data_IF_528292762990
#
_entry.id   IF_528292762990
#
_cell.length_a   1.000
_cell.length_b   1.000
_cell.length_c   1.000
_cell.angle_alpha   90.00
_cell.angle_beta   90.00
_cell.angle_gamma   90.00
#
_symmetry.space_group_name_H-M   'P 1'
#
loop_
_entity.id
_entity.type
_entity.pdbx_description
1 polymer ?
#
# COMPACT_ATOMS: atom_id res chain seq x y z
N UNK A 1 -30.20 22.83 6.78
CA UNK A 1 -29.41 21.43 6.32
C UNK A 1 -27.92 21.62 6.05
N UNK A 2 -27.64 20.79 6.65
CA UNK A 2 -26.12 20.60 6.85
C UNK A 2 -26.16 19.62 5.05
N UNK A 3 -24.88 20.20 4.50
CA UNK A 3 -25.04 19.60 3.00
C UNK A 3 -23.46 18.23 3.22
N UNK A 4 -24.49 17.13 3.67
CA UNK A 4 -24.03 16.01 3.55
C UNK A 4 -22.92 15.84 2.00
N UNK A 5 -21.73 16.45 2.07
CA UNK A 5 -20.90 16.35 0.79
C UNK A 5 -21.15 15.12 0.13
N UNK A 6 -21.46 15.43 -1.02
CA UNK A 6 -21.73 14.15 -2.13
C UNK A 6 -20.00 13.39 -2.29
N UNK A 7 -19.75 11.97 -2.04
CA UNK A 7 -18.61 11.99 -2.24
C UNK A 7 -18.15 12.04 -3.55
N UNK A 8 -17.12 12.79 -3.33
CA UNK A 8 -16.30 12.48 -5.04
C UNK A 8 -16.11 11.37 -5.80
N UNK A 9 -16.44 11.06 -6.83
CA UNK A 9 -16.11 10.35 -7.08
C UNK A 9 -14.56 9.79 -7.66
N UNK A 10 -13.98 8.66 -6.90
CA UNK A 10 -13.20 8.82 -6.58
C UNK A 10 -12.48 8.37 -8.13
N UNK A 11 -11.55 9.25 -8.25
CA UNK A 11 -10.71 8.94 -10.16
C UNK A 11 -9.98 7.42 -9.72
N UNK A 12 -9.80 6.12 -10.90
CA UNK A 12 -9.20 5.22 -10.43
C UNK A 12 -7.76 5.03 -10.39
N UNK A 13 -7.07 5.94 -10.66
CA UNK A 13 -5.93 6.74 -10.38
C UNK A 13 -5.32 6.95 -8.91
N UNK A 14 -6.34 7.77 -8.05
CA UNK A 14 -5.70 7.98 -6.75
C UNK A 14 -6.85 7.03 -5.66
N UNK A 15 -7.07 5.34 -6.24
CA UNK A 15 -7.30 4.62 -5.65
C UNK A 15 -6.56 3.51 -4.21
N UNK A 16 -6.43 4.29 -2.72
CA UNK A 16 -5.53 4.30 -2.49
C UNK A 16 -5.89 2.88 -1.55
N UNK A 17 -5.02 1.28 -1.69
CA UNK A 17 -5.28 0.24 -1.30
C UNK A 17 -5.11 0.41 0.60
N UNK A 18 -5.98 -0.07 1.02
CA UNK A 18 -5.99 -0.21 2.63
C UNK A 18 -5.23 -0.95 3.18
N UNK A 19 -4.36 -0.62 3.86
CA UNK A 19 -3.14 -1.23 5.09
C UNK A 19 -4.13 -2.55 5.36
N UNK A 20 -3.28 -3.48 5.60
CA UNK A 20 -3.57 -4.84 6.04
C UNK A 20 -4.03 -4.75 7.43
N UNK A 21 -3.51 -4.22 8.55
CA UNK A 21 -4.35 -4.16 9.82
C UNK A 21 -5.67 -3.66 9.36
N UNK A 22 -5.76 -2.36 8.79
CA UNK A 22 -7.26 -1.71 9.15
C UNK A 22 -8.26 -2.73 8.35
N UNK A 23 -7.78 -3.36 7.72
CA UNK A 23 -8.84 -4.69 6.96
C UNK A 23 -8.70 -5.62 8.23
N UNK A 24 -8.12 -6.04 8.60
CA UNK A 24 -8.37 -7.13 9.55
C UNK A 24 -9.16 -6.48 10.39
N UNK A 25 -9.17 -5.27 11.31
CA UNK A 25 -9.87 -4.66 12.39
C UNK A 25 -11.15 -4.86 11.44
N UNK A 26 -11.49 -4.19 10.78
CA UNK A 26 -13.14 -4.21 9.81
C UNK A 26 -13.33 -5.45 9.64
N UNK A 27 -12.53 -6.68 9.41
CA UNK A 27 -13.26 -7.95 9.30
C UNK A 27 -13.63 -8.54 10.43
N UNK A 28 -12.88 -8.28 11.35
CA UNK A 28 -13.02 -8.57 12.92
C UNK A 28 -14.44 -8.12 13.50
N UNK A 29 -14.66 -6.54 13.35
CA UNK A 29 -15.66 -6.18 13.47
C UNK A 29 -17.32 -6.31 12.96
N UNK A 30 -16.83 -6.56 11.86
CA UNK A 30 -17.95 -7.34 10.86
C UNK A 30 -18.06 -8.86 11.09
N UNK A 31 -17.13 -9.23 12.08
CA UNK A 31 -17.58 -11.29 12.57
C UNK A 31 -18.08 -10.80 13.88
N UNK A 32 -17.78 -10.12 14.56
CA UNK A 32 -17.97 -10.02 16.04
C UNK A 32 -19.94 -9.33 16.08
N UNK A 33 -19.85 -8.51 14.74
CA UNK A 33 -21.20 -7.96 14.62
C UNK A 33 -22.12 -8.86 14.47
N UNK A 34 -21.78 -9.81 13.34
CA UNK A 34 -22.68 -10.37 12.61
C UNK A 34 -23.10 -11.93 13.35
N UNK A 35 -21.71 -12.49 14.12
CA UNK A 35 -21.82 -13.81 14.89
C UNK A 35 -23.01 -13.22 16.44
N UNK A 36 -22.64 -11.95 16.89
CA UNK A 36 -23.47 -11.63 18.04
C UNK A 36 -24.73 -12.12 17.94
N UNK A 37 -25.11 -10.78 16.44
CA UNK A 37 -26.32 -11.37 16.05
C UNK A 37 -27.12 -12.65 16.11
N UNK A 38 -26.60 -13.44 15.44
CA UNK A 38 -26.38 -15.19 15.87
C UNK A 38 -26.78 -15.67 17.13
N UNK A 39 -26.17 -15.16 17.71
CA UNK A 39 -25.91 -15.57 18.93
C UNK A 39 -26.96 -15.43 20.03
N UNK A 40 -26.86 -13.96 19.80
CA UNK A 40 -28.24 -13.75 20.94
C UNK A 40 -29.34 -14.28 19.85
N UNK A 41 -29.78 -14.46 18.55
CA UNK A 41 -31.16 -14.85 18.22
C UNK A 41 -30.91 -16.56 18.56
N UNK A 42 -30.21 -17.37 18.92
CA UNK A 42 -29.78 -18.37 18.79
C UNK A 42 -30.19 -18.51 20.77
N UNK A 43 -29.51 -17.95 21.17
CA UNK A 43 -30.05 -17.97 22.78
C UNK A 43 -31.12 -17.95 22.63
N UNK A 44 -32.07 -16.77 22.14
CA UNK A 44 -33.39 -16.83 22.02
C UNK A 44 -34.04 -17.98 21.83
N UNK A 45 -34.13 -18.37 20.93
CA UNK A 45 -34.72 -19.92 20.45
C UNK A 45 -34.33 -20.67 21.61
N UNK A 46 -33.00 -21.35 22.24
CA UNK A 46 -32.96 -21.85 23.03
C UNK A 46 -33.71 -21.76 24.33
N UNK A 47 -33.72 -20.16 24.68
CA UNK A 47 -34.61 -19.86 25.72
C UNK A 47 -36.40 -20.15 26.00
N UNK A 48 -36.69 -19.93 24.67
CA UNK A 48 -38.14 -19.69 24.24
C UNK A 48 -39.46 -20.83 23.22
N UNK A 49 -38.20 -21.61 22.74
CA UNK A 49 -38.64 -22.46 21.52
C UNK A 49 -38.63 -24.22 22.15
N UNK A 50 -37.01 -24.40 22.13
CA UNK A 50 -37.03 -26.16 22.66
C UNK A 50 -35.43 -26.30 23.26
N UNK A 51 -35.48 -25.86 24.98
CA UNK A 51 -34.35 -26.09 25.23
C UNK A 51 -33.48 -26.93 25.07
N UNK A 52 -33.88 -28.40 24.76
CA UNK A 52 -33.04 -29.64 24.73
C UNK A 52 -32.89 -29.59 23.33
N UNK A 53 -33.70 -29.37 22.65
CA UNK A 53 -33.06 -29.50 20.95
C UNK A 53 -31.78 -28.70 20.47
N UNK A 54 -30.76 -29.05 20.77
CA UNK A 54 -29.70 -28.54 20.75
C UNK A 54 -29.12 -27.97 19.05
N UNK A 55 -29.97 -28.89 18.10
CA UNK A 55 -30.28 -28.95 16.79
C UNK A 55 -30.98 -27.28 16.11
N UNK A 56 -31.76 -27.33 16.67
CA UNK A 56 -32.69 -25.89 16.41
C UNK A 56 -31.78 -24.66 17.07
N UNK A 57 -31.40 -24.41 18.00
CA UNK A 57 -30.37 -23.68 18.15
C UNK A 57 -29.10 -23.57 17.32
N UNK A 58 -28.74 -24.58 16.79
CA UNK A 58 -27.28 -24.49 15.83
C UNK A 58 -27.97 -24.03 14.60
N UNK A 59 -29.14 -24.83 14.40
CA UNK A 59 -29.56 -24.34 12.82
C UNK A 59 -29.66 -22.99 12.48
N UNK A 60 -30.69 -22.54 14.09
CA UNK A 60 -31.18 -20.80 13.80
C UNK A 60 -29.82 -20.27 14.31
N UNK A 61 -28.80 -20.08 14.91
CA UNK A 61 -27.61 -19.24 14.66
C UNK A 61 -26.87 -19.35 13.14
N UNK A 62 -26.82 -20.39 12.54
CA UNK A 62 -26.72 -21.05 10.93
C UNK A 62 -27.45 -19.82 10.01
N UNK A 63 -28.33 -20.13 10.36
CA UNK A 63 -29.65 -19.04 9.58
C UNK A 63 -29.63 -17.62 9.78
N UNK A 64 -29.21 -17.36 10.55
CA UNK A 64 -29.69 -16.12 10.95
C UNK A 64 -28.14 -15.64 10.46
N UNK A 65 -26.73 -16.49 10.28
CA UNK A 65 -25.72 -15.85 9.79
C UNK A 65 -25.47 -15.73 8.55
N UNK A 66 -25.88 -16.44 8.23
CA UNK A 66 -26.43 -16.76 6.60
C UNK A 66 -27.22 -15.30 6.25
N UNK A 67 -28.25 -15.27 6.67
CA UNK A 67 -29.34 -13.87 6.41
C UNK A 67 -28.13 -12.80 6.66
N UNK A 68 -27.31 -12.44 7.89
CA UNK A 68 -26.70 -11.01 8.16
C UNK A 68 -25.45 -10.86 7.16
N UNK A 69 -24.47 -12.23 6.82
CA UNK A 69 -24.23 -12.43 5.53
C UNK A 69 -24.50 -12.34 4.03
N UNK A 70 -25.91 -12.59 4.08
CA UNK A 70 -26.61 -12.09 2.71
C UNK A 70 -26.62 -10.33 2.58
N UNK A 71 -27.11 -9.61 3.77
CA UNK A 71 -27.19 -8.22 4.35
C UNK A 71 -26.34 -7.55 3.99
N UNK A 72 -24.72 -8.12 4.32
CA UNK A 72 -23.93 -7.29 4.41
C UNK A 72 -23.19 -7.49 3.22
N UNK A 73 -23.64 -8.45 2.20
CA UNK A 73 -22.71 -8.73 0.43
C UNK A 73 -23.56 -8.02 0.24
N UNK A 74 -25.23 -7.85 0.16
CA UNK A 74 -25.66 -6.46 -0.87
C UNK A 74 -25.80 -5.30 -0.27
N UNK A 75 -25.24 -4.71 0.98
CA UNK A 75 -24.67 -3.59 1.50
C UNK A 75 -22.98 -3.49 0.78
N UNK A 76 -22.19 -4.17 0.67
CA UNK A 76 -20.98 -4.08 -0.27
C UNK A 76 -21.04 -4.19 -1.56
N UNK A 77 -22.37 -5.01 -2.14
CA UNK A 77 -22.44 -4.97 -3.87
C UNK A 77 -22.87 -3.54 -3.85
N UNK A 78 -23.89 -2.83 -3.36
CA UNK A 78 -24.40 -2.04 -3.62
C UNK A 78 -23.88 -0.50 -3.05
N UNK A 79 -22.84 -0.23 -2.17
CA UNK A 79 -22.48 1.27 -1.32
C UNK A 79 -21.30 0.90 -1.34
N UNK A 80 -20.43 -0.43 -0.83
CA UNK A 80 -19.20 -0.82 -0.56
C UNK A 80 -18.71 -0.95 0.59
N UNK A 81 -19.65 -0.82 1.70
CA UNK A 81 -19.23 -0.64 2.58
C UNK A 81 -20.24 -1.83 3.81
N UNK A 82 -19.41 -2.05 4.59
CA UNK A 82 -20.35 -2.43 5.73
C UNK A 82 -19.96 -1.98 6.93
N UNK A 83 -20.74 -2.05 8.14
CA UNK A 83 -20.55 -1.69 9.80
C UNK A 83 -18.91 -1.63 10.18
N UNK A 84 -18.26 -2.44 9.92
CA UNK A 84 -16.66 -2.49 10.36
C UNK A 84 -15.48 -1.41 9.55
N UNK A 85 -16.42 -1.58 8.09
CA UNK A 85 -15.37 -0.89 7.00
C UNK A 85 -16.21 0.84 7.12
N UNK A 86 -16.85 0.94 7.90
CA UNK A 86 -17.98 2.23 7.77
C UNK A 86 -16.73 3.19 9.00
N UNK A 87 -17.14 2.28 10.45
CA UNK A 87 -15.84 2.62 11.25
C UNK A 87 -14.52 2.52 11.31
N UNK A 88 -13.77 1.79 10.05
CA UNK A 88 -12.14 2.19 9.92
C UNK A 88 -12.27 2.81 9.31
N UNK A 89 -12.80 3.76 7.95
CA UNK A 89 -13.06 4.86 6.63
C UNK A 89 -12.32 3.69 6.14
N UNK A 90 -13.02 2.81 5.53
CA UNK A 90 -12.64 1.45 4.74
C UNK A 90 -14.06 1.26 3.32
N UNK A 91 -13.74 1.17 2.63
CA UNK A 91 -14.77 1.18 0.93
C UNK A 91 -13.77 0.04 0.35
N UNK A 92 -15.31 -1.00 0.08
CA UNK A 92 -14.81 -1.70 -1.63
C UNK A 92 -15.59 -1.31 -2.33
N UNK A 93 -14.48 -1.17 -3.62
CA UNK A 93 -14.62 -0.38 -5.12
C UNK A 93 -14.45 -1.51 -6.02
N UNK A 94 -14.85 -1.59 -7.23
CA UNK A 94 -14.23 -2.00 -8.17
C UNK A 94 -12.87 -1.10 -8.82
N UNK A 95 -11.99 -1.46 -8.92
CA UNK A 95 -10.63 -0.99 -9.10
C UNK A 95 -10.63 -0.25 -10.30
N UNK A 96 -11.63 -0.99 -11.85
CA UNK A 96 -11.36 -0.28 -12.98
C UNK A 96 -12.34 1.22 -12.86
N UNK A 97 -13.72 1.30 -12.25
CA UNK A 97 -14.61 2.45 -12.40
C UNK A 97 -14.63 2.94 -11.34
N UNK A 98 -13.92 2.65 -9.86
CA UNK A 98 -14.36 3.23 -8.64
C UNK A 98 -16.30 3.07 -8.03
N UNK A 99 -16.80 2.12 -8.42
CA UNK A 99 -17.79 1.61 -8.10
C UNK A 99 -18.10 1.13 -7.51
N UNK A 100 -19.03 0.70 -6.17
CA UNK A 100 -19.79 -0.53 -5.85
C UNK A 100 -19.42 -2.11 -6.58
N UNK A 101 -18.76 -2.74 -6.04
CA UNK A 101 -18.64 -4.20 -7.27
C UNK A 101 -19.88 -5.08 -7.73
N UNK A 102 -21.02 -4.56 -7.43
CA UNK A 102 -22.22 -4.93 -7.79
C UNK A 102 -22.53 -6.36 -6.85
N UNK A 103 -24.38 -6.71 -6.54
CA UNK A 103 -24.52 -7.25 -5.44
C UNK A 103 -24.10 -8.66 -5.84
N UNK A 104 -24.05 -9.12 -6.83
CA UNK A 104 -23.23 -10.57 -7.42
C UNK A 104 -22.46 -10.86 -7.20
N UNK A 105 -21.27 -10.22 -7.41
CA UNK A 105 -19.69 -10.15 -7.46
C UNK A 105 -19.78 -10.08 -5.72
N UNK A 106 -20.33 -9.51 -4.83
CA UNK A 106 -20.41 -9.34 -3.59
C UNK A 106 -20.67 -10.63 -3.12
N UNK A 107 -22.09 -10.87 -3.65
CA UNK A 107 -22.67 -12.26 -2.84
C UNK A 107 -21.66 -13.40 -3.21
N UNK A 108 -21.00 -13.70 -4.51
CA UNK A 108 -19.95 -14.85 -4.62
C UNK A 108 -18.43 -14.22 -3.63
N UNK A 109 -18.26 -13.22 -3.54
CA UNK A 109 -16.97 -13.09 -2.68
C UNK A 109 -17.79 -13.30 -1.13
N UNK A 110 -19.18 -12.96 -0.63
CA UNK A 110 -19.71 -13.32 0.73
C UNK A 110 -19.20 -14.87 0.84
N UNK A 111 -19.93 -16.04 -0.16
CA UNK A 111 -19.70 -17.31 -0.23
C UNK A 111 -18.56 -17.72 -0.06
N UNK A 112 -17.31 -17.48 -1.15
CA UNK A 112 -16.12 -18.28 -1.33
C UNK A 112 -15.36 -17.34 0.53
N UNK A 113 -15.51 -15.98 1.27
CA UNK A 113 -15.29 -16.36 2.43
C UNK A 113 -16.13 -16.96 3.39
N UNK A 114 -17.24 -17.18 3.12
CA UNK A 114 -18.07 -18.21 3.95
C UNK A 114 -17.42 -19.57 4.17
N UNK A 115 -17.33 -20.37 3.22
CA UNK A 115 -16.72 -21.80 2.77
C UNK A 115 -15.39 -21.75 3.41
N UNK A 116 -14.25 -20.24 2.82
CA UNK A 116 -13.07 -20.08 3.10
C UNK A 116 -13.09 -20.13 5.28
N UNK A 117 -13.94 -19.59 5.49
CA UNK A 117 -14.38 -19.87 7.23
C UNK A 117 -14.61 -20.61 7.98
N UNK A 118 -15.88 -21.27 8.38
CA UNK A 118 -16.30 -22.06 8.91
C UNK A 118 -15.59 -23.28 8.86
N UNK A 119 -16.24 -23.81 7.81
CA UNK A 119 -15.79 -25.66 7.12
C UNK A 119 -14.11 -25.69 6.88
N UNK A 120 -13.11 -24.70 6.86
CA UNK A 120 -11.90 -24.62 7.47
C UNK A 120 -11.28 -24.29 8.51
N UNK A 121 -11.96 -24.26 9.37
CA UNK A 121 -11.51 -23.44 11.13
C UNK A 121 -10.60 -22.47 10.49
N UNK A 122 -11.17 -21.53 9.74
CA UNK A 122 -10.27 -20.26 9.42
C UNK A 122 -8.89 -20.51 8.50
N UNK A 123 -8.37 -21.37 8.40
CA UNK A 123 -7.36 -21.68 7.21
C UNK A 123 -7.59 -21.26 6.27
N UNK A 124 -8.75 -21.15 5.36
CA UNK A 124 -9.26 -20.61 4.07
C UNK A 124 -9.27 -19.21 4.21
N UNK A 125 -9.08 -18.05 5.15
CA UNK A 125 -9.66 -17.06 5.31
C UNK A 125 -7.73 -16.59 5.49
N UNK A 126 -7.35 -17.02 6.72
CA UNK A 126 -5.51 -17.22 6.63
C UNK A 126 -5.08 -17.08 5.33
N UNK A 127 -5.44 -17.74 4.61
CA UNK A 127 -4.65 -18.03 3.45
C UNK A 127 -5.16 -16.80 2.19
N UNK A 128 -6.30 -16.50 2.37
CA UNK A 128 -6.53 -15.25 1.83
C UNK A 128 -6.30 -13.79 2.30
N UNK A 129 -6.14 -13.72 3.74
CA UNK A 129 -4.97 -13.25 4.01
C UNK A 129 -3.52 -12.82 3.31
N UNK A 130 -2.93 -14.22 3.78
CA UNK A 130 -1.56 -14.66 3.13
C UNK A 130 -1.33 -14.20 1.69
N UNK A 131 -2.65 -14.19 0.58
CA UNK A 131 -2.40 -13.99 -0.65
C UNK A 131 -2.28 -12.49 -0.84
N UNK A 132 -3.50 -11.96 -0.19
CA UNK A 132 -3.09 -10.35 -0.08
C UNK A 132 -1.97 -9.66 0.47
N UNK A 133 -1.50 -10.06 1.15
CA UNK A 133 0.22 -9.76 1.66
C UNK A 133 1.06 -9.80 0.84
N UNK A 134 1.01 -11.05 -0.20
CA UNK A 134 1.89 -11.33 -0.97
C UNK A 134 1.85 -10.86 -2.07
N UNK A 135 0.71 -10.03 -2.60
CA UNK A 135 0.63 -9.13 -3.63
C UNK A 135 1.48 -8.90 -4.38
N UNK A 136 2.36 -9.20 -5.34
CA UNK A 136 2.84 -8.29 -6.09
C UNK A 136 2.48 -7.53 -7.16
N UNK A 137 1.55 -6.42 -7.00
CA UNK A 137 0.90 -5.52 -7.37
C UNK A 137 0.82 -4.22 -6.53
N UNK A 138 1.00 -4.41 -5.22
CA UNK A 138 1.07 -4.07 -4.02
C UNK A 138 -0.44 -3.72 -3.98
N UNK A 139 -1.47 -3.90 -4.96
CA UNK A 139 -2.67 -3.28 -4.45
C UNK A 139 -3.47 -4.30 -3.42
N UNK A 140 -2.63 -4.92 -2.40
CA UNK A 140 -3.08 -5.88 -1.45
C UNK A 140 -4.46 -6.89 -1.82
N UNK A 141 -4.44 -7.23 -2.78
CA UNK A 141 -5.64 -8.32 -3.36
C UNK A 141 -5.38 -9.82 -2.91
N UNK A 142 -6.62 -9.99 -2.19
CA UNK A 142 -6.38 -11.65 -1.29
C UNK A 142 -7.51 -12.19 -2.46
N UNK A 143 -7.19 -13.38 -2.94
CA UNK A 143 -7.82 -14.18 -4.02
C UNK A 143 -9.33 -14.21 -4.19
N UNK A 144 -10.44 -13.82 -2.75
CA UNK A 144 -11.63 -13.56 -3.04
C UNK A 144 -11.99 -12.05 -3.32
N UNK A 145 -10.84 -10.67 -3.57
CA UNK A 145 -10.74 -9.74 -4.19
C UNK A 145 -10.66 -9.28 -5.38
N UNK A 146 -9.96 -10.53 -5.88
CA UNK A 146 -10.09 -11.07 -7.53
C UNK A 146 -11.79 -10.92 -8.10
N UNK A 147 -12.91 -11.48 -7.15
CA UNK A 147 -14.26 -11.13 -7.66
C UNK A 147 -14.41 -10.20 -7.79
N UNK A 148 -14.97 -9.95 -8.82
CA UNK A 148 -15.79 -8.46 -9.30
C UNK A 148 -14.76 -7.57 -9.37
N UNK A 149 -13.36 -7.54 -9.79
CA UNK A 149 -12.23 -6.72 -9.89
C UNK A 149 -12.27 -5.86 -8.53
N UNK A 150 -12.63 -6.51 -7.46
CA UNK A 150 -12.54 -5.62 -6.38
C UNK A 150 -11.18 -5.00 -5.68
N UNK A 151 -11.21 -4.03 -5.00
CA UNK A 151 -10.21 -3.31 -3.98
C UNK A 151 -10.76 -2.87 -3.26
N UNK A 152 -10.31 -2.84 -1.78
CA UNK A 152 -10.31 -1.91 -0.65
C UNK A 152 -9.10 -0.73 -0.51
N UNK A 153 -10.08 0.25 -0.04
CA UNK A 153 -9.39 1.22 -0.17
C UNK A 153 -10.08 2.11 1.18
N UNK A 154 -8.77 2.84 1.30
CA UNK A 154 -9.07 4.13 2.55
C UNK A 154 -9.35 4.96 1.95
N UNK A 155 -10.65 5.51 2.58
CA UNK A 155 -11.30 6.57 2.05
C UNK A 155 -11.08 7.98 3.13
N UNK A 156 -10.58 7.81 4.29
CA UNK A 156 -10.51 9.11 5.30
C UNK A 156 -9.49 10.29 4.52
N UNK A 157 -9.69 11.27 5.18
CA UNK A 157 -9.42 12.86 4.30
C UNK A 157 -7.78 12.69 4.68
N UNK A 158 -7.24 13.13 3.63
CA UNK A 158 -5.53 13.15 3.98
C UNK A 158 -5.66 14.76 4.76
N UNK A 159 -4.75 14.26 6.18
CA UNK A 159 -4.22 15.52 6.66
C UNK A 159 -3.05 15.80 5.71
N UNK A 160 -3.50 16.97 4.92
CA UNK A 160 -2.62 17.82 3.99
C UNK A 160 -1.56 18.19 5.26
N UNK A 161 -0.61 17.14 5.33
CA UNK A 161 0.84 18.03 6.04
C UNK A 161 1.22 19.07 5.82
N UNK A 162 0.94 20.31 6.46
CA UNK A 162 1.19 21.50 6.05
C UNK A 162 2.75 21.58 5.34
N UNK A 163 2.79 21.43 4.22
CA UNK A 163 4.36 21.29 3.91
C UNK A 163 5.22 22.29 4.78
N UNK A 164 6.10 21.61 5.97
CA UNK A 164 6.49 22.74 6.48
C UNK A 164 7.25 24.00 5.90
N UNK A 165 6.68 24.86 6.79
CA UNK A 165 6.69 26.58 5.94
C UNK A 165 8.28 26.72 6.07
N UNK A 166 9.06 26.46 4.51
CA UNK A 166 10.49 26.88 4.76
C UNK A 166 10.96 28.32 5.27
N UNK A 167 10.98 28.72 6.04
CA UNK A 167 11.39 29.95 6.87
C UNK A 167 12.74 30.45 6.16
N UNK A 168 12.18 30.81 5.27
CA UNK A 168 13.18 31.20 4.03
C UNK A 168 13.86 32.42 5.18
N UNK A 169 15.61 32.11 5.17
CA UNK A 169 16.05 32.98 6.27
C UNK A 169 15.46 34.62 6.06
N UNK A 170 15.33 35.58 6.76
CA UNK A 170 14.62 36.78 7.05
C UNK A 170 15.73 37.45 6.52
N UNK A 171 15.89 38.16 5.45
CA UNK A 171 17.07 38.73 4.66
C UNK A 171 17.42 40.01 5.88
N UNK A 172 18.52 40.05 6.86
CA UNK A 172 18.73 40.68 7.58
C UNK A 172 18.90 42.34 6.93
N UNK A 173 17.94 42.70 7.17
CA UNK A 173 17.98 44.51 6.25
C UNK A 173 19.08 44.87 7.49
N UNK A 174 20.23 45.16 7.11
CA UNK A 174 21.12 46.31 8.21
C UNK A 174 20.70 47.52 8.41
N UNK A 175 19.55 48.10 9.50
CA UNK A 175 18.81 49.22 9.66
C UNK A 175 19.68 50.02 9.90
N UNK A 176 21.14 50.47 10.03
CA UNK A 176 22.10 51.04 10.04
C UNK A 176 22.32 52.30 8.69
N UNK A 177 21.78 51.63 7.52
CA UNK A 177 21.72 52.62 6.32
C UNK A 177 20.54 53.44 6.04
N UNK A 178 19.44 53.13 7.04
CA UNK A 178 18.18 54.04 6.89
C UNK A 178 18.32 55.50 7.70
N UNK A 179 19.75 55.63 8.61
CA UNK A 179 19.19 56.66 9.42
C UNK A 179 20.34 57.90 9.04
N UNK A 180 19.30 57.83 7.26
CA UNK A 180 20.16 59.70 6.21
C UNK A 180 18.63 59.77 5.95
N UNK A 181 17.39 60.19 6.71
CA UNK A 181 16.36 60.70 5.72
C UNK A 181 15.91 61.73 7.26
N UNK A 182 15.71 62.79 6.82
CA UNK A 182 15.58 63.94 7.97
C UNK A 182 14.04 63.71 8.36
N UNK A 183 13.56 63.82 9.48
CA UNK A 183 12.40 63.76 10.19
C UNK A 183 11.43 64.96 9.54
N UNK A 184 10.27 64.64 9.42
CA UNK A 184 8.73 65.49 9.20
C UNK A 184 8.12 65.26 10.72
N UNK A 185 7.98 66.17 11.58
CA UNK A 185 7.22 67.01 11.73
C UNK A 185 5.81 65.90 12.40
N UNK A 186 5.98 66.32 14.21
CA UNK A 186 4.85 65.35 14.89
C UNK A 186 3.44 65.98 14.36
N UNK A 187 2.66 64.89 14.54
CA UNK A 187 1.12 64.90 14.36
C UNK A 187 -0.14 64.37 15.49
N UNK A 188 -0.36 65.10 16.21
CA UNK A 188 -1.13 64.30 17.40
C UNK A 188 -2.14 63.79 17.19
N UNK A 189 -2.19 62.22 17.70
CA UNK A 189 -3.07 61.22 17.75
C UNK A 189 -4.74 61.48 18.53
N UNK A 190 -5.72 62.11 17.89
CA UNK A 190 -7.02 62.20 17.62
C UNK A 190 -7.63 61.20 18.26
N UNK A 191 -8.49 60.85 19.77
CA UNK A 191 -8.99 60.01 20.59
C UNK A 191 -9.95 59.37 19.58
N UNK A 192 -9.57 57.89 19.57
CA UNK A 192 -10.48 56.55 18.95
C UNK A 192 -11.73 56.53 19.35
N UNK A 193 -12.79 56.30 18.57
CA UNK A 193 -14.15 56.44 19.04
C UNK A 193 -14.52 55.01 19.95
N UNK A 194 -15.24 54.45 21.01
CA UNK A 194 -15.43 53.73 21.72
C UNK A 194 -16.33 52.20 20.78
N UNK A 195 -16.02 51.32 21.12
CA UNK A 195 -16.48 49.84 20.38
C UNK A 195 -17.98 49.44 20.24
N UNK A 196 -19.26 49.75 19.78
CA UNK A 196 -20.55 49.29 20.33
C UNK A 196 -21.07 48.33 20.34
N UNK A 197 -21.46 47.71 21.23
CA UNK A 197 -22.12 45.86 21.85
C UNK A 197 -22.69 45.68 20.66
N UNK A 198 -21.92 44.05 19.90
CA UNK A 198 -22.84 43.43 19.06
C UNK A 198 -23.97 42.87 19.38
N UNK A 199 -24.89 42.82 18.77
CA UNK A 199 -26.39 42.13 19.37
C UNK A 199 -26.67 40.90 19.17
N UNK A 200 -27.38 40.31 20.37
CA UNK A 200 -27.20 38.75 20.40
C UNK A 200 -28.19 38.38 18.79
N UNK A 201 -27.66 37.14 18.17
CA UNK A 201 -28.62 36.68 17.45
C UNK A 201 -30.13 35.54 17.57
N UNK A 202 -30.92 36.02 17.19
CA UNK A 202 -32.24 35.59 17.51
C UNK A 202 -32.39 34.45 16.97
N UNK A 203 -33.30 33.28 17.68
CA UNK A 203 -32.81 31.48 17.31
C UNK A 203 -34.35 31.34 15.80
N UNK A 204 -33.67 30.76 15.51
CA UNK A 204 -34.46 30.31 14.31
C UNK A 204 -35.58 29.32 14.31
N UNK A 205 -36.55 29.52 13.24
CA UNK A 205 -37.84 28.77 13.68
C UNK A 205 -37.82 27.49 13.11
N UNK A 206 -38.15 26.20 13.65
CA UNK A 206 -38.21 25.26 13.36
C UNK A 206 -39.00 24.54 12.44
N UNK A 207 -38.67 23.57 11.70
CA UNK A 207 -38.75 23.06 10.54
C UNK A 207 -40.22 22.03 10.63
N UNK A 208 -41.33 22.89 9.77
CA UNK A 208 -41.98 21.60 9.83
C UNK A 208 -42.11 19.95 8.77
N UNK A 209 -43.05 19.08 9.11
CA UNK A 209 -42.71 17.89 9.07
C UNK A 209 -42.97 17.46 7.84
N UNK A 210 -41.91 16.56 7.26
CA UNK A 210 -42.41 16.44 5.74
C UNK A 210 -43.62 15.28 5.38
N UNK A 211 -44.21 15.06 4.55
CA UNK A 211 -45.12 14.07 3.80
C UNK A 211 -44.62 13.04 3.65
N UNK A 212 -46.07 11.89 4.06
CA UNK A 212 -45.25 10.19 4.18
C UNK A 212 -45.52 10.20 2.95
N UNK A 213 -44.71 9.15 2.19
CA UNK A 213 -44.81 8.84 0.71
C UNK A 213 -45.90 7.69 0.99
N UNK A 214 -46.60 7.55 -0.59
CA UNK A 214 -47.70 6.61 -0.62
C UNK A 214 -47.04 5.26 -1.34
N UNK A 215 -47.45 3.72 -0.99
CA UNK A 215 -46.50 2.75 -1.31
C UNK A 215 -47.30 2.55 -2.50
N UNK A 216 -46.15 2.34 -3.24
CA UNK A 216 -46.34 1.54 -5.16
C UNK A 216 -47.08 0.74 -4.94
N UNK A 217 -47.09 -0.53 -6.11
CA UNK A 217 -47.82 -1.34 -6.36
C UNK A 217 -46.72 -2.06 -6.21
N UNK A 218 -46.58 -3.44 -6.25
CA UNK A 218 -45.71 -4.66 -5.90
C UNK A 218 -45.55 -5.43 -7.95
N UNK A 219 -44.22 -5.12 -8.59
CA UNK A 219 -44.23 -5.88 -9.79
C UNK A 219 -44.45 -7.42 -9.73
N UNK A 220 -45.55 -7.99 -10.66
CA UNK A 220 -45.70 -9.05 -11.48
C UNK A 220 -44.40 -10.14 -11.50
N UNK A 221 -44.68 -11.16 -10.84
CA UNK A 221 -43.01 -12.38 -11.24
C UNK A 221 -43.00 -12.72 -12.46
N UNK A 222 -41.81 -12.66 -13.19
CA UNK A 222 -41.45 -13.62 -14.56
C UNK A 222 -42.03 -15.04 -14.40
N UNK A 223 -42.35 -15.59 -15.13
CA UNK A 223 -42.12 -17.27 -15.64
C UNK A 223 -40.98 -17.55 -15.03
N UNK A 224 -40.98 -19.33 -14.99
CA UNK A 224 -39.37 -19.78 -14.60
C UNK A 224 -39.28 -20.47 -15.95
N UNK A 225 -37.77 -20.89 -15.99
CA UNK A 225 -36.99 -21.01 -17.30
C UNK A 225 -37.39 -22.77 -17.20
N UNK A 226 -37.59 -23.22 -18.04
CA UNK A 226 -37.58 -24.75 -18.82
C UNK A 226 -35.99 -25.53 -18.29
N UNK A 227 -36.14 -26.54 -17.69
CA UNK A 227 -34.77 -27.36 -17.84
C UNK A 227 -34.17 -27.77 -19.07
N UNK A 228 -32.87 -27.57 -19.58
CA UNK A 228 -32.07 -28.13 -20.09
C UNK A 228 -31.60 -29.47 -19.81
N UNK A 229 -31.76 -30.50 -21.27
CA UNK A 229 -31.14 -31.76 -20.77
C UNK A 229 -30.18 -31.97 -20.44
N UNK A 230 -29.26 -32.92 -19.80
CA UNK A 230 -28.42 -33.64 -19.60
C UNK A 230 -27.51 -34.46 -20.48
N UNK A 231 -25.78 -34.43 -20.43
CA UNK A 231 -25.17 -34.49 -21.77
C UNK A 231 -24.95 -36.18 -21.44
N UNK A 232 -24.68 -36.50 -22.65
CA UNK A 232 -24.05 -37.80 -22.75
C UNK A 232 -22.46 -38.12 -22.39
N UNK A 233 -22.53 -39.95 -21.95
CA UNK A 233 -21.45 -40.07 -21.15
C UNK A 233 -20.07 -39.81 -22.75
N UNK A 234 -18.82 -39.65 -21.67
CA UNK A 234 -17.73 -40.07 -22.79
C UNK A 234 -16.98 -41.48 -22.79
N UNK A 235 -16.28 -41.65 -24.34
CA UNK A 235 -15.92 -42.82 -23.91
C UNK A 235 -14.75 -43.42 -23.42
N UNK A 236 -13.89 -44.15 -22.99
CA UNK A 236 -13.29 -44.69 -22.02
C UNK A 236 -11.82 -44.80 -23.09
N UNK A 237 -10.89 -44.65 -22.91
CA UNK A 237 -9.62 -44.93 -23.20
C UNK A 237 -8.98 -45.99 -22.62
N UNK A 238 -8.40 -46.82 -23.67
CA UNK A 238 -7.79 -47.94 -23.34
C UNK A 238 -6.22 -47.93 -23.51
N UNK A 239 -5.83 -49.00 -22.56
CA UNK A 239 -4.23 -49.17 -21.49
C UNK A 239 -3.33 -49.51 -22.66
N UNK A 240 -2.59 -48.64 -22.40
CA UNK A 240 -1.04 -48.75 -23.38
C UNK A 240 0.01 -49.68 -22.66
N UNK A 241 0.58 -50.76 -23.09
CA UNK A 241 1.48 -51.53 -22.23
C UNK A 241 3.08 -51.05 -21.88
N UNK A 242 3.78 -51.22 -20.63
CA UNK A 242 4.95 -51.15 -20.49
C UNK A 242 6.57 -51.40 -21.08
N UNK A 243 6.99 -51.13 -21.23
CA UNK A 243 8.28 -51.13 -21.69
C UNK A 243 9.87 -50.90 -20.24
N UNK A 244 10.15 -52.12 -19.84
CA UNK A 244 11.07 -52.43 -18.95
C UNK A 244 12.46 -51.80 -18.92
N UNK A 245 13.36 -51.60 -18.21
CA UNK A 245 14.36 -50.69 -17.87
C UNK A 245 15.81 -51.43 -18.18
N UNK A 246 16.71 -50.66 -18.87
CA UNK A 246 18.19 -51.55 -19.03
C UNK A 246 19.13 -50.35 -18.30
N UNK A 247 20.05 -50.67 -17.42
CA UNK A 247 21.11 -49.80 -17.35
C UNK A 247 22.21 -49.88 -17.86
N UNK A 248 23.70 -49.66 -17.49
CA UNK A 248 24.03 -48.24 -17.75
C UNK A 248 25.05 -48.61 -18.60
N UNK A 249 25.93 -47.97 -19.08
CA UNK A 249 27.19 -47.44 -20.01
C UNK A 249 27.56 -46.05 -19.74
N UNK A 250 28.52 -46.41 -19.62
CA UNK A 250 29.93 -44.91 -19.39
C UNK A 250 30.82 -44.86 -20.63
N UNK A 251 31.17 -43.99 -20.72
CA UNK A 251 30.86 -42.83 -22.04
C UNK A 251 31.98 -42.75 -22.60
N UNK A 252 31.65 -42.62 -24.21
CA UNK A 252 32.42 -41.30 -24.81
C UNK A 252 32.41 -40.34 -25.70
N UNK A 253 33.38 -39.75 -25.58
CA UNK A 253 33.74 -38.13 -25.82
C UNK A 253 33.24 -37.41 -27.53
N UNK A 254 32.48 -36.58 -27.73
CA UNK A 254 32.21 -35.61 -28.69
C UNK A 254 32.12 -34.32 -28.05
N UNK A 255 32.64 -33.26 -29.38
CA UNK A 255 33.35 -31.76 -29.23
C UNK A 255 32.10 -31.20 -29.71
N UNK A 256 32.46 -30.06 -29.10
CA UNK A 256 31.20 -29.01 -29.45
C UNK A 256 30.78 -27.76 -30.37
N UNK A 257 29.38 -28.05 -30.96
CA UNK A 257 29.60 -27.23 -32.37
C UNK A 257 29.63 -25.55 -31.92
N UNK A 258 30.14 -24.98 -33.22
CA UNK A 258 30.16 -23.28 -33.07
C UNK A 258 29.38 -22.66 -33.59
N UNK A 259 29.46 -21.41 -32.96
CA UNK A 259 28.60 -20.46 -32.92
C UNK A 259 28.06 -19.58 -34.32
N UNK A 260 27.33 -19.13 -35.01
CA UNK A 260 26.97 -18.07 -36.12
C UNK A 260 27.56 -16.81 -36.30
N UNK A 261 27.87 -16.36 -36.94
CA UNK A 261 28.44 -14.92 -36.82
C UNK A 261 28.01 -14.14 -37.60
N UNK A 262 27.38 -12.82 -37.77
CA UNK A 262 27.37 -11.59 -38.48
C UNK A 262 26.12 -11.18 -37.68
N UNK A 263 26.59 -9.48 -38.55
CA UNK A 263 27.47 -8.36 -38.59
C UNK A 263 27.15 -7.56 -37.75
N UNK A 264 28.26 -6.80 -37.47
CA UNK A 264 29.07 -5.45 -36.90
C UNK A 264 28.93 -4.51 -37.54
N UNK A 265 28.03 -3.31 -37.61
CA UNK A 265 27.95 -2.06 -38.29
C UNK A 265 27.92 -0.93 -37.15
N UNK A 266 29.24 -0.70 -37.47
CA UNK A 266 30.29 0.01 -37.41
C UNK A 266 29.81 1.97 -37.72
N UNK A 267 28.93 2.37 -37.27
CA UNK A 267 28.81 3.97 -37.28
C UNK A 267 30.22 4.64 -36.97
N UNK A 268 31.24 4.81 -37.33
CA UNK A 268 32.44 5.53 -36.81
C UNK A 268 32.56 7.36 -37.35
N UNK A 269 31.87 8.15 -36.48
CA UNK A 269 31.91 9.43 -36.49
C UNK A 269 33.11 9.74 -36.09
N UNK A 270 34.11 10.35 -36.85
CA UNK A 270 35.24 10.79 -37.13
C UNK A 270 35.12 12.15 -36.36
N UNK A 271 36.35 12.42 -35.42
CA UNK A 271 36.65 13.61 -34.78
C UNK A 271 37.88 14.95 -35.85
N UNK A 272 37.05 15.82 -36.59
CA UNK A 272 37.96 17.01 -36.90
C UNK A 272 38.50 18.18 -36.10
N UNK A 273 39.37 18.65 -35.31
CA UNK A 273 39.98 19.54 -34.63
C UNK A 273 39.92 21.22 -35.34
N UNK A 274 39.43 21.98 -33.55
CA UNK A 274 39.93 23.05 -33.78
C UNK A 274 39.24 24.21 -33.78
N UNK A 275 38.76 25.39 -32.63
CA UNK A 275 38.89 26.86 -33.04
C UNK A 275 37.97 27.21 -31.26
N UNK A 276 39.19 27.80 -30.75
CA UNK A 276 38.81 28.20 -28.99
C UNK A 276 37.56 29.29 -29.40
N UNK A 277 37.46 29.59 -28.04
CA UNK A 277 36.61 30.83 -27.37
C UNK A 277 36.72 30.40 -26.04
N UNK A 278 37.78 31.30 -25.10
CA UNK A 278 37.33 31.96 -23.92
C UNK A 278 36.59 31.12 -22.70
N UNK A 279 36.88 30.64 -21.50
CA UNK A 279 36.95 29.44 -20.39
C UNK A 279 35.14 30.27 -19.68
N UNK A 280 34.08 30.43 -19.93
CA UNK A 280 33.21 30.80 -19.24
C UNK A 280 33.13 29.76 -18.01
N UNK A 281 33.33 30.71 -17.29
CA UNK A 281 33.60 29.89 -15.37
C UNK A 281 32.61 29.22 -15.12
N UNK A 282 33.19 27.97 -15.08
CA UNK A 282 32.60 26.44 -14.24
C UNK A 282 31.62 26.99 -12.80
N UNK A 283 30.35 26.93 -12.58
CA UNK A 283 29.92 27.30 -11.35
C UNK A 283 30.48 26.72 -10.61
N UNK A 284 30.90 27.13 -9.40
CA UNK A 284 32.32 26.21 -8.40
C UNK A 284 31.95 24.87 -8.39
N UNK A 285 32.65 23.99 -8.32
CA UNK A 285 32.52 22.62 -8.17
C UNK A 285 31.61 22.49 -6.78
N UNK A 286 30.44 21.95 -6.46
CA UNK A 286 30.35 22.01 -4.94
C UNK A 286 31.49 21.03 -4.49
N UNK A 287 32.17 21.41 -3.63
CA UNK A 287 33.11 20.50 -2.88
C UNK A 287 32.62 19.54 -2.37
N UNK A 288 33.14 18.30 -2.89
CA UNK A 288 32.54 16.96 -3.41
C UNK A 288 32.90 16.59 -2.01
N UNK A 289 31.42 16.38 -1.37
CA UNK A 289 30.80 15.94 -0.44
C UNK A 289 31.70 14.18 -0.38
N UNK A 290 32.52 13.59 0.91
CA UNK A 290 32.36 12.52 0.50
C UNK A 290 31.46 11.65 2.02
N UNK A 291 30.92 10.63 1.59
CA UNK A 291 30.13 9.99 2.37
C UNK A 291 31.39 8.99 2.83
N UNK A 292 31.40 8.62 4.55
CA UNK A 292 32.25 7.50 4.62
C UNK A 292 30.83 6.79 5.64
N UNK A 293 30.85 5.30 5.14
CA UNK A 293 29.80 3.76 5.95
C UNK A 293 30.56 3.30 6.66
N UNK A 294 30.41 2.73 8.30
CA UNK A 294 31.23 2.10 8.78
C UNK A 294 29.68 0.85 9.37
N UNK A 295 30.54 -0.33 9.08
CA UNK A 295 29.09 -1.33 9.90
C UNK A 295 29.74 -1.70 11.01
N UNK A 296 28.94 -2.47 11.55
CA UNK A 296 28.89 -2.86 12.62
C UNK A 296 29.98 -4.59 12.83
N UNK A 297 30.07 -5.01 11.66
CA UNK A 297 31.19 -5.66 11.49
C UNK A 297 32.59 -5.35 11.24
N UNK A 298 32.59 -3.77 11.77
CA UNK A 298 33.98 -3.35 11.73
C UNK A 298 34.45 -2.45 9.85
N UNK A 299 33.83 -3.39 9.30
CA UNK A 299 34.21 -2.31 7.56
C UNK A 299 33.71 -1.18 7.40
N UNK A 300 34.64 -0.44 7.21
CA UNK A 300 33.85 1.09 6.62
C UNK A 300 34.82 1.33 5.26
N UNK A 301 34.15 1.98 4.27
CA UNK A 301 34.57 2.79 3.43
C UNK A 301 33.79 4.20 2.84
N UNK A 302 34.22 4.49 1.72
CA UNK A 302 34.05 5.87 1.34
C UNK A 302 33.21 5.33 0.22
N UNK A 303 31.61 5.88 0.23
CA UNK A 303 30.69 5.53 -0.87
C UNK A 303 30.88 6.44 -2.25
N UNK A 304 31.83 5.78 -2.94
CA UNK A 304 31.91 6.59 -4.37
C UNK A 304 31.37 5.96 -5.43
N UNK A 305 29.97 5.38 -5.36
CA UNK A 305 29.41 4.51 -6.27
C UNK A 305 27.96 4.28 -5.74
N UNK A 306 27.08 3.29 -6.35
CA UNK A 306 26.48 2.46 -6.03
C UNK A 306 26.77 1.39 -5.37
N UNK A 307 26.29 1.65 -4.14
CA UNK A 307 26.82 0.28 -3.16
C UNK A 307 25.34 -0.39 -2.50
N UNK A 308 25.59 -2.25 -2.78
CA UNK A 308 24.46 -3.21 -2.64
C UNK A 308 25.41 -3.42 -1.13
N UNK A 309 24.14 -3.78 -0.10
CA UNK A 309 24.56 -4.83 1.01
C UNK A 309 23.26 -5.75 1.44
N UNK A 310 23.79 -6.74 1.92
CA UNK A 310 22.81 -8.04 2.13
C UNK A 310 23.57 -8.88 2.04
N UNK A 311 22.93 -10.34 2.80
CA UNK A 311 23.70 -11.57 2.98
C UNK A 311 24.34 -11.99 1.94
N UNK A 312 24.11 -11.99 0.66
CA UNK A 312 24.52 -12.39 -0.74
C UNK A 312 24.19 -11.12 -1.77
N UNK A 313 24.66 -9.83 -1.57
CA UNK A 313 24.61 -9.22 -2.92
C UNK A 313 25.05 -9.54 -3.76
N UNK A 314 24.20 -9.47 -4.57
CA UNK A 314 24.02 -9.54 -6.78
C UNK A 314 23.66 -8.11 -6.94
N UNK A 315 24.39 -7.71 -8.01
CA UNK A 315 23.86 -6.64 -8.76
C UNK A 315 22.92 -7.55 -10.01
N UNK A 316 21.68 -6.39 -10.52
CA UNK A 316 21.32 -6.99 -11.91
C UNK A 316 21.97 -6.63 -13.04
N UNK A 317 22.01 -7.22 -13.64
CA UNK A 317 21.89 -7.53 -15.67
C UNK A 317 22.53 -5.71 -15.59
N UNK A 318 23.09 -5.49 -15.86
CA UNK A 318 23.71 -3.84 -16.33
C UNK A 318 23.39 -2.87 -15.39
N UNK A 319 23.23 -3.45 -13.62
CA UNK A 319 23.86 -2.41 -12.80
C UNK A 319 25.08 -2.58 -12.57
N UNK A 320 26.60 -1.52 -12.56
CA UNK A 320 27.27 -1.66 -11.92
C UNK A 320 27.05 -0.81 -10.27
N UNK A 321 27.81 -2.24 -9.52
CA UNK A 321 28.06 -2.01 -8.17
C UNK A 321 29.36 -1.76 -7.90
N UNK A 322 29.86 -0.93 -7.88
CA UNK A 322 31.17 -0.28 -6.87
C UNK A 322 31.53 -0.72 -6.08
N UNK A 323 30.44 -1.21 -4.66
CA UNK A 323 31.04 -1.51 -3.82
C UNK A 323 29.39 -2.64 -3.35
N UNK A 324 30.31 -4.07 -3.10
CA UNK A 324 29.58 -5.10 -2.98
C UNK A 324 29.40 -5.61 -1.64
N UNK A 325 28.91 -5.46 -0.23
CA UNK A 325 28.63 -5.52 0.81
C UNK A 325 28.20 -7.13 1.71
N UNK A 326 28.87 -7.94 1.30
CA UNK A 326 28.18 -9.29 2.28
C UNK A 326 28.31 -9.08 3.30
N UNK A 327 27.12 -9.00 4.05
CA UNK A 327 26.62 -9.01 5.93
C UNK A 327 26.35 -10.24 6.36
N UNK A 328 27.30 -11.30 6.76
CA UNK A 328 26.63 -12.23 7.91
C UNK A 328 25.27 -11.95 8.56
N UNK A 329 24.65 -12.26 8.61
CA UNK A 329 23.69 -12.25 9.52
C UNK A 329 23.43 -13.63 10.18
N UNK A 330 22.80 -13.52 11.82
CA UNK A 330 22.93 -14.85 12.81
C UNK A 330 21.46 -15.22 12.47
N UNK A 331 20.62 -14.43 12.39
CA UNK A 331 18.84 -14.85 12.24
C UNK A 331 18.56 -14.97 11.20
N UNK A 332 19.50 -14.84 9.69
CA UNK A 332 18.81 -14.65 8.37
C UNK A 332 17.51 -13.44 8.29
N UNK A 333 17.71 -13.13 9.01
CA UNK A 333 16.92 -11.59 9.00
C UNK A 333 17.75 -10.72 7.81
N UNK A 334 18.83 -10.75 7.22
CA UNK A 334 18.95 -10.32 5.69
C UNK A 334 18.80 -10.67 4.83
N UNK A 335 18.30 -10.50 3.56
CA UNK A 335 17.86 -10.76 2.70
C UNK A 335 19.12 -10.71 1.33
N UNK A 336 18.82 -11.14 0.55
CA UNK A 336 20.44 -11.54 -0.39
C UNK A 336 20.73 -10.36 -0.48
N UNK A 337 19.77 -9.67 -1.48
CA UNK A 337 20.30 -7.96 -1.44
C UNK A 337 19.11 -6.95 -0.85
N UNK A 338 19.54 -6.69 0.40
CA UNK A 338 18.95 -5.75 0.86
C UNK A 338 18.67 -4.44 1.12
N UNK A 339 19.43 -4.20 0.59
CA UNK A 339 19.29 -2.52 0.92
C UNK A 339 20.23 -2.25 -0.48
N UNK A 340 20.63 -0.90 -1.04
CA UNK A 340 21.29 0.03 -1.66
C UNK A 340 21.50 1.06 -1.13
N UNK A 341 23.05 1.91 -1.03
CA UNK A 341 22.90 2.89 -0.61
C UNK A 341 24.24 3.79 -1.93
N UNK A 342 23.99 5.52 -2.57
CA UNK A 342 24.90 5.96 -3.31
C UNK A 342 24.62 7.49 -3.28
N UNK A 343 25.66 8.07 -3.18
CA UNK A 343 25.82 9.65 -3.33
C UNK A 343 24.95 9.88 -4.48
N UNK A 344 23.62 10.44 -4.54
CA UNK A 344 23.16 11.17 -5.58
C UNK A 344 23.58 12.77 -5.95
N UNK A 345 23.20 13.19 -7.07
CA UNK A 345 24.19 14.25 -8.21
C UNK A 345 24.41 15.42 -7.62
N UNK A 346 23.44 15.74 -6.54
CA UNK A 346 23.05 16.72 -5.27
C UNK A 346 24.16 16.34 -4.12
N UNK A 347 24.86 15.68 -4.33
CA UNK A 347 25.87 15.11 -2.75
C UNK A 347 25.19 14.78 -1.93
N UNK A 348 23.95 14.62 -1.67
CA UNK A 348 23.40 14.17 -0.59
C UNK A 348 23.67 11.90 -0.46
N UNK A 349 23.78 11.79 0.60
CA UNK A 349 24.14 9.90 0.35
C UNK A 349 22.60 9.88 0.45
N UNK A 350 22.02 8.50 -0.29
CA UNK A 350 20.46 8.14 -0.43
C UNK A 350 20.95 6.38 0.03
N UNK A 351 20.07 6.34 0.74
CA UNK A 351 19.60 4.59 1.14
C UNK A 351 17.88 3.98 0.37
N UNK A 352 17.96 3.31 -0.49
CA UNK A 352 16.69 2.80 -0.80
C UNK A 352 16.72 0.78 -0.43
N UNK A 353 15.79 0.97 0.23
CA UNK A 353 15.68 -0.49 0.61
C UNK A 353 15.30 -1.28 -0.77
N UNK A 354 15.56 -2.59 -1.51
CA UNK A 354 14.90 -3.55 -2.00
C UNK A 354 14.35 -4.44 -1.98
N UNK A 355 13.16 -4.45 -1.73
CA UNK A 355 12.58 -5.20 -1.08
C UNK A 355 12.99 -6.16 -0.21
N UNK A 356 13.38 -6.19 0.92
CA UNK A 356 14.00 -6.27 1.97
C UNK A 356 12.49 -7.34 2.38
N UNK A 357 12.85 -8.75 2.98
CA UNK A 357 11.59 -9.36 3.76
C UNK A 357 11.24 -8.80 5.35
N UNK A 358 12.36 -8.26 5.84
CA UNK A 358 12.40 -7.56 7.33
C UNK A 358 12.28 -6.13 7.45
N UNK A 359 12.23 -5.41 6.08
CA UNK A 359 12.09 -4.01 6.16
C UNK A 359 13.73 -3.53 6.92
N UNK A 360 14.27 -2.15 6.08
CA UNK A 360 14.79 -1.74 6.47
C UNK A 360 14.80 -0.04 7.58
N UNK A 361 15.50 0.41 8.40
CA UNK A 361 14.82 1.36 9.17
C UNK A 361 15.91 2.36 9.70
N UNK A 362 16.14 3.29 8.77
CA UNK A 362 16.77 4.90 9.57
C UNK A 362 16.66 5.40 11.00
N UNK A 363 17.68 5.10 12.08
CA UNK A 363 17.44 5.77 12.93
C UNK A 363 18.22 7.24 13.26
N UNK A 364 17.58 8.15 13.42
CA UNK A 364 18.12 9.49 13.67
C UNK A 364 17.77 10.20 14.98
N UNK A 365 18.97 10.01 15.64
CA UNK A 365 18.78 10.84 17.16
C UNK A 365 17.38 9.71 17.94
N UNK A 366 18.18 8.64 17.85
CA UNK A 366 16.96 7.39 18.46
C UNK A 366 15.77 7.34 17.66
N UNK A 367 15.46 8.11 16.98
CA UNK A 367 13.96 7.81 16.30
C UNK A 367 13.90 6.98 15.20
N UNK A 368 13.80 5.79 14.96
CA UNK A 368 13.22 4.69 13.87
C UNK A 368 12.27 5.60 13.33
N UNK A 369 12.44 5.33 11.61
CA UNK A 369 11.77 6.05 10.50
C UNK A 369 11.61 4.48 9.87
N UNK A 370 10.85 3.90 9.22
CA UNK A 370 10.94 2.85 8.25
C UNK A 370 11.13 2.97 7.04
N UNK A 371 11.80 2.64 6.07
CA UNK A 371 12.62 2.74 4.93
C UNK A 371 11.11 1.79 4.21
N UNK A 372 10.61 2.99 2.84
CA UNK A 372 9.56 2.18 2.00
C UNK A 372 10.36 1.85 0.86
N UNK A 373 10.40 0.42 0.67
CA UNK A 373 10.74 -0.57 -0.71
C UNK A 373 10.50 0.28 -1.90
N UNK A 374 11.46 0.34 -2.81
CA UNK A 374 12.50 1.21 -4.11
C UNK A 374 11.68 2.71 -3.90
N UNK A 375 11.99 3.30 -2.80
CA UNK A 375 12.31 4.54 -2.37
C UNK A 375 13.02 5.27 -1.88
N UNK A 376 13.92 6.23 -2.48
CA UNK A 376 15.58 6.55 -2.23
C UNK A 376 14.94 7.90 -1.21
N UNK A 377 15.69 7.68 0.39
CA UNK A 377 15.60 8.73 1.43
C UNK A 377 16.87 8.69 1.86
N UNK A 378 17.15 10.06 1.63
CA UNK A 378 18.19 10.94 1.73
C UNK A 378 18.70 10.87 3.67
N UNK A 379 19.98 10.18 3.86
CA UNK A 379 20.66 9.91 4.67
C UNK A 379 20.75 11.37 5.21
N UNK A 380 21.57 11.37 6.76
CA UNK A 380 22.49 12.96 7.21
C UNK A 380 23.31 12.11 7.76
N UNK A 381 24.81 13.23 8.49
CA UNK A 381 25.77 12.66 8.50
C UNK A 381 25.24 12.18 10.14
N UNK A 382 26.54 11.23 11.16
CA UNK A 382 25.96 10.76 12.36
C UNK A 382 24.18 10.16 12.03
N UNK A 383 23.33 9.66 11.07
CA UNK A 383 22.60 8.65 11.36
C UNK A 383 22.82 7.22 11.09
N UNK A 384 22.11 6.40 11.71
CA UNK A 384 22.23 4.95 11.52
C UNK A 384 21.43 4.25 10.73
N UNK A 385 21.57 3.25 9.96
CA UNK A 385 20.94 2.72 9.45
C UNK A 385 20.44 1.29 9.56
N UNK A 386 19.44 0.66 10.18
CA UNK A 386 19.21 -1.09 10.28
C UNK A 386 18.63 -1.90 9.65
N UNK A 387 19.60 -2.77 9.31
CA UNK A 387 19.11 -3.67 8.00
C UNK A 387 18.72 -5.06 8.66
N UNK A 388 18.11 -5.81 9.36
CA UNK A 388 17.51 -7.11 9.95
C UNK A 388 18.35 -6.53 11.21
N UNK A 389 19.33 -7.68 11.67
CA UNK A 389 20.26 -7.65 12.79
C UNK A 389 21.45 -6.73 12.82
N UNK A 390 21.84 -6.09 11.73
CA UNK A 390 23.08 -5.44 11.24
C UNK A 390 22.36 -3.81 11.32
N UNK A 391 23.39 -2.78 11.48
CA UNK A 391 23.84 -1.47 11.76
C UNK A 391 24.94 -0.85 10.68
N UNK A 392 24.48 0.13 10.35
CA UNK A 392 25.55 1.23 9.33
C UNK A 392 25.77 2.36 9.89
N UNK A 393 26.37 2.68 10.20
CA UNK A 393 26.81 4.45 10.62
C UNK A 393 27.32 5.33 9.42
N UNK A 394 26.79 6.42 9.44
CA UNK A 394 27.02 7.21 8.16
C UNK A 394 27.78 8.24 9.15
N UNK A 395 28.62 8.78 8.26
CA UNK A 395 29.75 9.58 8.51
C UNK A 395 30.08 10.70 7.07
N UNK A 396 29.91 12.32 7.33
CA UNK A 396 30.30 12.86 6.34
C UNK A 396 32.21 13.10 6.14
N UNK A 397 32.52 12.85 5.00
CA UNK A 397 34.27 13.35 5.39
C UNK A 397 34.39 14.39 4.91
N UNK A 398 34.72 15.47 5.84
CA UNK A 398 34.98 16.97 5.65
C UNK A 398 36.23 17.11 4.56
#
# INVERSE_FOLDING_TARGET
>A
MSHVPTPTPLAAGDLRPAEMERRFTAFVIDRAVGWGIATAAAFGVWKLVDPDNGAVVVLSFLGVAAVVGLVLAVLVGTTGLTPGKAATGLRVLRRTTARPIGVGAALLRAIVLGIAGLPTAGLGLATFAWTAAMDPSRQRRGLHDRIGDAIVVDVRPQEVEAAPVVERPQQIVNLTAMRLLPSPVEEHPTPMPDPTPTPTPTPAPTPAPAPVPTPVAAPTPAPAPTPTPAPAPAPQARPTPSVPPAAPAVPAATVPPAAPRVPVEQTRVRPEPGAGTGPAALPPSPATVRWRVAFDTGEAFVVEGLALVGRRPEPRPGEEARHVVPLRSSDMSLSKTHAQFQVAPDGALVVMDRGSTNGSYVIRKGMSRSLSPGRPSTLLAGDEVRFGDRTMRVERET
#
